data_IF_993199926103
#
_entry.id   IF_993199926103
#
_cell.length_a   1.000
_cell.length_b   1.000
_cell.length_c   1.000
_cell.angle_alpha   90.00
_cell.angle_beta   90.00
_cell.angle_gamma   90.00
#
_symmetry.space_group_name_H-M   'P 1'
#
loop_
_entity.id
_entity.type
_entity.pdbx_description
1 polymer ?
#
# COMPACT_ATOMS: atom_id res chain seq x y z
N UNK A 1 -61.29 38.09 -22.66
CA UNK A 1 -60.35 38.23 -21.78
C UNK A 1 -59.73 37.71 -20.65
N UNK A 2 -60.59 36.76 -20.20
CA UNK A 2 -60.81 35.91 -19.12
C UNK A 2 -59.58 34.93 -19.26
N UNK A 3 -59.97 34.21 -20.90
CA UNK A 3 -59.05 33.01 -21.05
C UNK A 3 -57.66 33.36 -21.59
N UNK A 4 -57.20 34.10 -22.33
CA UNK A 4 -55.95 34.97 -22.15
C UNK A 4 -55.01 35.09 -20.92
N UNK A 5 -55.70 35.57 -19.67
CA UNK A 5 -55.02 35.58 -18.69
C UNK A 5 -54.73 33.92 -17.99
N UNK A 6 -55.65 33.33 -18.36
CA UNK A 6 -55.01 32.02 -17.74
C UNK A 6 -54.30 31.17 -18.42
N UNK A 7 -53.99 31.64 -19.87
CA UNK A 7 -52.42 30.60 -20.54
C UNK A 7 -51.86 31.54 -20.33
N UNK A 8 -51.29 32.88 -20.05
CA UNK A 8 -50.07 33.23 -18.69
C UNK A 8 -49.54 33.32 -17.69
N UNK A 9 -50.72 32.80 -17.18
CA UNK A 9 -50.13 32.11 -15.76
C UNK A 9 -49.72 30.84 -15.91
N UNK A 10 -50.08 29.42 -16.53
CA UNK A 10 -49.81 28.14 -17.17
C UNK A 10 -48.26 28.36 -17.55
N UNK A 11 -47.83 29.52 -18.54
CA UNK A 11 -46.54 29.28 -19.09
C UNK A 11 -45.53 29.81 -18.57
N UNK A 12 -46.00 31.16 -16.91
CA UNK A 12 -44.86 31.01 -16.37
C UNK A 12 -45.03 30.33 -15.12
N UNK A 13 -45.64 29.33 -14.97
CA UNK A 13 -44.85 27.62 -14.38
C UNK A 13 -44.41 27.04 -14.59
N UNK A 14 -44.13 27.14 -15.48
CA UNK A 14 -43.10 25.88 -16.76
C UNK A 14 -42.02 26.77 -16.64
N UNK A 15 -41.61 27.64 -16.63
CA UNK A 15 -40.07 28.21 -16.45
C UNK A 15 -39.29 28.20 -15.24
N UNK A 16 -39.80 27.61 -13.89
CA UNK A 16 -39.27 27.47 -12.95
C UNK A 16 -39.03 26.04 -12.63
N UNK A 17 -38.91 25.23 -14.23
CA UNK A 17 -38.02 24.03 -13.95
C UNK A 17 -36.55 24.38 -13.64
N UNK A 18 -36.05 24.19 -12.45
CA UNK A 18 -34.70 24.81 -11.79
C UNK A 18 -33.91 24.16 -12.24
N UNK A 19 -33.11 25.10 -12.92
CA UNK A 19 -31.64 24.79 -12.69
C UNK A 19 -31.51 24.41 -11.85
N UNK A 20 -31.14 22.88 -11.49
CA UNK A 20 -30.32 22.41 -10.74
C UNK A 20 -29.15 22.18 -10.71
N UNK A 21 -28.17 23.43 -10.44
CA UNK A 21 -27.68 23.46 -10.29
C UNK A 21 -26.46 22.43 -9.62
N UNK A 22 -26.17 21.38 -10.80
CA UNK A 22 -25.22 20.69 -10.28
C UNK A 22 -24.04 20.68 -9.46
N UNK A 23 -24.39 20.45 -7.75
CA UNK A 23 -23.60 21.21 -6.77
C UNK A 23 -22.16 20.81 -6.69
N UNK A 24 -21.47 21.39 -7.32
CA UNK A 24 -19.39 20.83 -7.79
C UNK A 24 -19.08 20.27 -6.54
N UNK A 25 -18.95 18.62 -7.03
CA UNK A 25 -18.14 17.93 -6.23
C UNK A 25 -16.43 18.51 -6.21
N UNK A 26 -15.97 18.79 -4.77
CA UNK A 26 -16.47 18.25 -3.87
C UNK A 26 -17.60 19.44 -3.01
N UNK A 27 -18.56 19.31 -2.26
CA UNK A 27 -19.20 20.37 -1.53
C UNK A 27 -19.61 20.36 0.05
N UNK A 28 -18.76 19.32 0.41
CA UNK A 28 -18.56 18.58 2.18
C UNK A 28 -17.51 18.31 2.12
N UNK A 29 -16.71 17.90 3.85
CA UNK A 29 -15.81 17.31 4.03
C UNK A 29 -15.62 16.43 3.24
N UNK A 30 -14.24 15.52 2.79
CA UNK A 30 -14.37 14.06 2.57
C UNK A 30 -13.45 13.38 3.57
N UNK A 31 -13.71 12.49 4.00
CA UNK A 31 -13.04 11.45 4.64
C UNK A 31 -12.18 10.39 3.87
N UNK A 32 -10.95 10.32 4.87
CA UNK A 32 -9.92 9.10 4.41
C UNK A 32 -9.96 7.97 5.33
N UNK A 33 -10.50 7.27 5.19
CA UNK A 33 -10.82 5.65 6.35
C UNK A 33 -8.89 5.11 6.63
N UNK A 34 -8.92 5.31 7.04
CA UNK A 34 -7.12 4.16 7.50
C UNK A 34 -7.43 2.74 8.33
N UNK A 35 -7.48 2.07 8.05
CA UNK A 35 -7.32 0.53 8.66
C UNK A 35 -6.73 0.21 9.60
N UNK A 36 -5.70 1.11 10.14
CA UNK A 36 -4.61 1.00 10.93
C UNK A 36 -4.51 2.00 12.40
N UNK A 37 -3.96 2.37 13.48
CA UNK A 37 -3.57 3.28 14.08
C UNK A 37 -2.42 4.11 13.33
N UNK A 38 -3.01 5.11 14.41
CA UNK A 38 -1.86 6.45 14.13
C UNK A 38 -0.33 6.38 13.70
N UNK A 39 0.12 7.53 12.96
CA UNK A 39 1.62 6.94 13.51
C UNK A 39 2.74 5.99 12.15
N UNK A 40 1.86 4.99 12.18
CA UNK A 40 2.11 4.29 10.83
C UNK A 40 2.58 4.70 9.37
N UNK A 41 3.39 4.40 8.80
CA UNK A 41 3.97 4.58 6.92
C UNK A 41 2.29 5.12 6.41
N UNK A 42 1.08 4.31 6.32
CA UNK A 42 0.20 4.60 5.75
C UNK A 42 -0.25 6.17 6.45
N UNK A 43 -0.07 6.35 7.78
CA UNK A 43 -1.03 7.04 8.02
C UNK A 43 -0.30 8.33 8.33
N UNK A 44 0.98 8.62 7.89
CA UNK A 44 1.93 9.90 7.66
C UNK A 44 1.88 9.81 6.43
N UNK A 45 2.07 9.05 5.26
CA UNK A 45 1.81 9.23 3.79
C UNK A 45 0.12 9.89 3.71
N UNK A 46 -0.94 9.82 4.56
CA UNK A 46 -2.54 10.02 4.37
C UNK A 46 -2.47 11.52 5.05
N UNK A 47 -1.55 11.95 6.23
CA UNK A 47 -1.71 13.39 6.71
C UNK A 47 -0.55 13.95 5.94
N UNK A 48 0.17 13.97 5.16
CA UNK A 48 1.13 14.33 4.13
C UNK A 48 0.05 15.07 2.75
N UNK A 49 -0.91 13.90 2.55
CA UNK A 49 -1.62 14.67 1.20
C UNK A 49 -2.80 15.35 1.48
N UNK A 50 -3.26 15.09 2.69
CA UNK A 50 -4.85 15.28 2.69
C UNK A 50 -4.32 16.97 2.97
N UNK A 51 -3.76 17.54 3.81
CA UNK A 51 -3.74 19.11 3.25
C UNK A 51 -3.82 19.55 1.90
N UNK A 52 -2.89 18.95 1.14
CA UNK A 52 -2.72 19.47 -0.27
C UNK A 52 -4.10 18.85 -0.93
N UNK A 53 -4.58 17.83 -0.71
CA UNK A 53 -5.99 17.36 -1.63
C UNK A 53 -6.78 18.66 -1.02
N UNK A 54 -6.91 19.00 0.49
CA UNK A 54 -8.40 19.80 0.74
C UNK A 54 -8.16 21.58 0.05
N UNK A 55 -6.83 22.00 -0.18
CA UNK A 55 -6.30 23.14 -0.94
C UNK A 55 -6.87 22.68 -2.30
N UNK A 56 -6.35 21.84 -3.01
CA UNK A 56 -6.87 20.95 -4.49
C UNK A 56 -8.50 21.11 -4.35
N UNK A 57 -9.11 20.56 -3.89
CA UNK A 57 -10.57 20.31 -3.88
C UNK A 57 -11.33 21.55 -3.03
N UNK A 58 -11.10 22.51 -2.40
CA UNK A 58 -11.41 23.73 -2.07
C UNK A 58 -12.31 23.26 -0.67
N UNK A 59 -12.42 21.61 -0.58
CA UNK A 59 -13.32 21.67 0.96
C UNK A 59 -12.31 20.24 1.68
N UNK A 60 -11.72 20.52 3.04
CA UNK A 60 -11.45 19.73 4.29
C UNK A 60 -11.39 18.06 3.94
N UNK A 61 -10.18 17.59 3.86
CA UNK A 61 -9.63 16.34 3.51
C UNK A 61 -9.28 15.80 5.26
N UNK A 62 -10.14 14.69 5.40
CA UNK A 62 -9.59 14.53 7.01
C UNK A 62 -9.45 13.15 7.06
N UNK A 63 -8.78 12.51 7.86
CA UNK A 63 -8.01 11.27 8.10
C UNK A 63 -8.57 10.73 8.88
N UNK A 64 -9.53 9.60 9.13
CA UNK A 64 -10.11 8.58 9.88
C UNK A 64 -9.13 7.97 10.01
N UNK A 65 -8.87 7.28 11.92
CA UNK A 65 -8.01 5.87 11.74
C UNK A 65 -9.47 4.83 12.25
N UNK A 66 -9.85 3.79 11.62
CA UNK A 66 -10.65 2.64 12.11
C UNK A 66 -9.57 1.15 11.81
N UNK A 67 -8.96 0.90 13.14
CA UNK A 67 -8.34 -0.08 13.49
C UNK A 67 -9.15 -1.45 13.92
N UNK A 68 -8.57 -2.68 13.49
CA UNK A 68 -9.17 -3.65 13.79
C UNK A 68 -8.76 -4.68 12.90
N UNK A 69 -8.76 -5.70 13.10
CA UNK A 69 -8.05 -6.99 12.46
C UNK A 69 -7.52 -6.88 11.06
N UNK A 70 -6.73 -6.10 11.29
CA UNK A 70 -5.48 -5.86 9.96
C UNK A 70 -6.42 -5.24 8.79
N UNK A 71 -7.27 -4.10 9.34
CA UNK A 71 -7.81 -3.33 8.60
C UNK A 71 -8.78 -3.38 8.08
N UNK A 72 -9.42 -4.79 8.54
CA UNK A 72 -10.44 -5.62 8.32
C UNK A 72 -11.83 -4.23 8.41
N UNK A 73 -11.95 -3.80 9.72
CA UNK A 73 -12.93 -2.95 10.21
C UNK A 73 -13.08 -1.90 9.24
N UNK A 74 -11.97 -0.89 9.25
CA UNK A 74 -12.11 0.14 8.73
C UNK A 74 -12.64 0.18 7.01
N UNK A 75 -11.82 -1.33 6.38
CA UNK A 75 -12.38 -1.54 4.80
C UNK A 75 -13.95 -2.02 4.70
N UNK A 76 -14.51 -2.68 5.64
CA UNK A 76 -16.26 -2.60 5.43
C UNK A 76 -16.66 -1.80 5.90
N UNK A 77 -16.29 -0.68 6.91
CA UNK A 77 -16.81 0.77 7.13
C UNK A 77 -17.31 1.49 5.77
N UNK A 78 -16.02 1.44 4.66
CA UNK A 78 -16.10 1.77 3.29
C UNK A 78 -16.89 1.77 2.47
N UNK A 79 -17.11 -0.36 2.57
CA UNK A 79 -17.52 -0.72 1.69
C UNK A 79 -19.32 -0.80 1.68
N UNK A 80 -19.46 -0.12 2.95
CA UNK A 80 -20.81 -0.01 3.24
C UNK A 80 -21.09 1.83 3.78
N UNK A 81 -20.35 2.42 2.92
CA UNK A 81 -20.48 3.89 2.57
C UNK A 81 -21.10 4.29 1.57
N UNK A 82 -22.14 5.58 1.80
CA UNK A 82 -22.61 5.97 0.39
C UNK A 82 -21.62 6.42 -0.77
N UNK A 83 -22.06 5.95 -1.65
CA UNK A 83 -20.69 5.81 -2.98
C UNK A 83 -20.99 7.44 -3.66
N UNK A 84 -20.96 7.85 -2.67
CA UNK A 84 -20.47 9.49 -3.32
C UNK A 84 -19.79 9.95 -3.23
N UNK A 85 -18.20 9.65 -3.10
CA UNK A 85 -16.97 9.88 -3.02
C UNK A 85 -16.61 10.93 -1.99
N UNK A 86 -17.08 10.85 -0.72
CA UNK A 86 -16.70 11.55 0.31
C UNK A 86 -16.37 10.75 1.23
N UNK A 87 -16.65 9.31 1.38
CA UNK A 87 -15.83 8.49 2.41
C UNK A 87 -14.96 8.05 1.01
N UNK A 88 -13.52 7.57 1.26
CA UNK A 88 -12.59 6.55 0.56
C UNK A 88 -11.46 6.07 1.61
N UNK A 89 -11.43 4.83 1.30
CA UNK A 89 -10.40 4.08 1.87
C UNK A 89 -8.77 4.44 1.25
N UNK A 90 -7.86 4.66 2.15
CA UNK A 90 -6.79 4.28 2.16
C UNK A 90 -5.92 3.15 2.71
N UNK A 91 -5.49 2.28 1.97
CA UNK A 91 -4.80 0.95 2.54
C UNK A 91 -3.49 0.68 2.47
N UNK A 92 -3.02 -0.80 2.61
CA UNK A 92 -1.81 -0.90 2.48
C UNK A 92 -2.41 -2.40 1.17
N UNK A 93 -1.21 -3.45 0.78
CA UNK A 93 -1.22 -4.26 -0.21
C UNK A 93 -2.06 -5.12 0.42
N UNK A 94 -1.87 -5.45 2.15
CA UNK A 94 -2.59 -6.39 2.50
C UNK A 94 -3.90 -6.41 2.60
N UNK A 95 -4.46 -5.25 2.48
CA UNK A 95 -5.83 -5.17 2.58
C UNK A 95 -7.19 -5.11 1.21
N UNK A 96 -5.85 -5.16 0.30
CA UNK A 96 -6.15 -5.20 -0.82
C UNK A 96 -5.81 -6.59 -1.79
N UNK A 97 -4.81 -7.49 -1.33
CA UNK A 97 -4.51 -8.11 -2.42
C UNK A 97 -4.44 -9.60 -1.08
N UNK A 98 -3.48 -9.58 -0.02
CA UNK A 98 -3.23 -10.47 0.64
C UNK A 98 -4.38 -10.81 1.38
N UNK A 99 -4.90 -10.39 2.65
CA UNK A 99 -6.27 -10.79 3.18
C UNK A 99 -7.41 -11.69 2.38
N UNK A 100 -7.91 -10.96 1.32
CA UNK A 100 -8.88 -11.48 0.66
C UNK A 100 -8.33 -12.89 -0.42
N UNK A 101 -7.11 -13.09 0.14
CA UNK A 101 -6.50 -14.51 -0.27
C UNK A 101 -6.69 -15.43 0.70
N UNK A 102 -6.10 -14.80 2.07
CA UNK A 102 -5.95 -15.68 2.97
C UNK A 102 -7.21 -16.24 4.01
N UNK A 103 -8.23 -15.22 3.91
CA UNK A 103 -9.87 -14.76 4.82
C UNK A 103 -10.53 -15.11 3.43
N UNK A 104 -11.14 -15.61 3.50
CA UNK A 104 -13.13 -16.34 2.33
C UNK A 104 -13.71 -15.84 3.68
N UNK A 105 -14.20 -15.59 4.50
CA UNK A 105 -15.09 -15.09 5.39
C UNK A 105 -15.19 -13.28 5.71
N UNK A 106 -14.56 -12.86 4.66
CA UNK A 106 -14.36 -11.25 4.76
C UNK A 106 -15.96 -10.86 4.31
N UNK A 107 -15.90 -9.44 5.25
CA UNK A 107 -17.28 -9.37 5.06
C UNK A 107 -17.39 -8.17 4.38
N UNK A 108 -16.48 -7.93 3.09
CA UNK A 108 -16.73 -7.17 1.62
C UNK A 108 -16.22 -8.36 0.55
N UNK A 109 -16.09 -7.81 -0.49
CA UNK A 109 -15.20 -8.53 -2.01
C UNK A 109 -14.52 -6.86 -2.62
N UNK A 110 -13.14 -7.12 -2.20
CA UNK A 110 -12.10 -6.09 -3.08
C UNK A 110 -12.71 -5.65 -4.03
N UNK A 111 -12.91 -6.75 -5.15
CA UNK A 111 -13.41 -6.16 -6.67
C UNK A 111 -14.89 -5.63 -6.64
N UNK A 112 -16.33 -6.14 -6.21
CA UNK A 112 -17.17 -6.10 -5.98
C UNK A 112 -17.91 -4.69 -5.52
N UNK A 113 -17.24 -4.55 -4.55
CA UNK A 113 -17.70 -3.41 -3.57
C UNK A 113 -16.90 -2.42 -3.27
N UNK A 114 -15.50 -2.04 -4.26
CA UNK A 114 -14.74 -0.75 -4.06
C UNK A 114 -14.32 -0.57 -6.28
N UNK A 115 -14.07 1.06 -5.77
CA UNK A 115 -14.14 1.52 -6.95
C UNK A 115 -12.51 1.98 -6.52
N UNK A 116 -11.42 1.62 -7.77
CA UNK A 116 -9.91 2.08 -7.42
C UNK A 116 -10.07 3.44 -7.84
N UNK A 117 -9.40 4.29 -6.96
CA UNK A 117 -8.83 5.17 -7.08
C UNK A 117 -7.24 5.88 -7.82
N UNK A 118 -6.48 4.99 -6.96
CA UNK A 118 -5.09 5.40 -7.39
C UNK A 118 -4.09 4.23 -6.63
N UNK A 119 -2.99 3.78 -7.15
CA UNK A 119 -1.76 3.73 -5.76
C UNK A 119 -0.92 4.61 -5.52
N UNK A 120 -1.39 5.29 -4.16
CA UNK A 120 -0.94 6.39 -4.01
C UNK A 120 1.18 6.53 -3.60
N UNK A 121 1.15 5.40 -3.55
CA UNK A 121 2.96 5.19 -2.95
C UNK A 121 3.16 3.84 -2.98
N UNK A 122 4.55 3.50 -3.11
CA UNK A 122 5.29 2.46 -2.76
C UNK A 122 6.25 2.29 -2.46
N UNK A 123 6.97 1.65 -1.72
CA UNK A 123 7.94 1.02 -1.02
C UNK A 123 8.68 -0.11 -0.99
N UNK A 124 9.90 -0.40 -1.81
CA UNK A 124 10.58 -1.82 -1.40
C UNK A 124 10.86 -2.14 -0.05
N UNK A 125 11.16 -3.62 -0.33
CA UNK A 125 11.82 -4.00 1.44
C UNK A 125 13.37 -3.87 0.88
N UNK A 126 14.28 -4.05 2.45
CA UNK A 126 15.94 -4.44 1.98
C UNK A 126 16.34 -5.55 2.61
N UNK A 127 16.77 -6.42 1.82
CA UNK A 127 17.40 -7.59 2.21
C UNK A 127 18.40 -7.43 3.03
N UNK A 128 18.29 -7.17 4.41
CA UNK A 128 19.26 -7.05 5.76
C UNK A 128 20.12 -8.53 5.71
N UNK A 129 21.46 -8.58 6.01
CA UNK A 129 21.79 -10.00 6.61
C UNK A 129 22.99 -9.34 7.75
N UNK A 130 22.94 -10.37 8.96
CA UNK A 130 24.15 -10.24 9.83
C UNK A 130 25.75 -9.68 9.48
N UNK A 131 26.32 -9.11 9.85
CA UNK A 131 27.56 -8.99 9.24
C UNK A 131 28.37 -9.79 9.67
N UNK A 132 28.32 -11.23 10.39
CA UNK A 132 29.28 -12.13 10.44
C UNK A 132 28.62 -13.27 9.62
N UNK A 133 27.92 -13.18 8.62
CA UNK A 133 27.35 -13.97 7.33
C UNK A 133 28.36 -13.37 6.30
N UNK A 134 29.02 -14.93 5.68
CA UNK A 134 30.27 -14.61 4.55
C UNK A 134 29.55 -14.23 3.57
N UNK A 135 28.74 -13.22 3.29
CA UNK A 135 28.36 -12.71 1.93
C UNK A 135 28.21 -11.69 2.08
N UNK A 136 28.13 -10.99 0.77
CA UNK A 136 28.63 -9.50 0.13
C UNK A 136 27.26 -9.49 -0.96
N UNK A 137 26.15 -9.74 -2.03
CA UNK A 137 25.56 -9.74 -2.69
C UNK A 137 24.76 -10.71 -2.13
N UNK A 138 23.19 -10.94 -3.34
CA UNK A 138 22.80 -11.98 -3.54
C UNK A 138 22.83 -13.25 -3.95
N UNK A 139 24.15 -12.83 -5.06
CA UNK A 139 24.38 -14.52 -5.50
C UNK A 139 25.28 -15.14 -4.86
N UNK A 140 26.20 -14.49 -3.98
CA UNK A 140 27.11 -14.98 -2.70
C UNK A 140 25.72 -15.46 -1.40
N UNK A 141 24.71 -15.05 -1.05
CA UNK A 141 23.99 -15.45 -0.56
C UNK A 141 23.30 -16.79 -0.71
N UNK A 142 22.80 -16.99 -2.03
CA UNK A 142 22.22 -18.00 -2.87
C UNK A 142 23.42 -19.12 -2.77
N UNK A 143 24.36 -19.01 -3.33
CA UNK A 143 25.40 -19.97 -3.29
C UNK A 143 25.48 -20.87 -1.48
N UNK A 144 25.47 -19.55 -0.90
CA UNK A 144 25.77 -19.83 0.58
C UNK A 144 24.44 -20.78 1.32
N UNK A 145 23.30 -20.40 0.95
CA UNK A 145 22.28 -21.21 1.37
C UNK A 145 22.22 -22.29 0.92
N UNK A 146 22.61 -22.58 -0.55
CA UNK A 146 22.85 -23.85 -1.73
C UNK A 146 23.90 -24.97 -0.19
N UNK A 147 24.58 -24.48 0.01
CA UNK A 147 26.11 -24.80 0.41
C UNK A 147 25.66 -25.21 2.32
N UNK A 148 25.08 -24.35 2.54
CA UNK A 148 24.49 -24.94 3.95
C UNK A 148 22.99 -25.01 4.45
N UNK A 149 22.19 -26.07 3.33
CA UNK A 149 20.79 -26.29 3.42
C UNK A 149 20.25 -26.64 5.35
N UNK A 150 19.09 -26.34 5.39
CA UNK A 150 18.59 -26.16 6.99
C UNK A 150 19.32 -25.08 7.91
N UNK A 151 20.50 -24.50 7.67
CA UNK A 151 21.24 -23.75 8.72
C UNK A 151 21.09 -22.19 8.50
N UNK A 152 20.21 -22.16 7.62
CA UNK A 152 19.54 -20.36 7.61
C UNK A 152 18.83 -20.23 7.90
N UNK A 153 18.37 -19.19 8.73
CA UNK A 153 17.17 -18.64 9.47
C UNK A 153 16.81 -17.40 9.16
N UNK A 154 15.35 -16.65 8.85
CA UNK A 154 15.36 -15.53 8.14
C UNK A 154 14.20 -15.40 9.36
N UNK A 155 14.23 -14.03 9.82
CA UNK A 155 13.14 -13.68 11.26
C UNK A 155 11.88 -12.61 9.47
N UNK A 156 10.77 -12.43 10.42
CA UNK A 156 10.12 -11.50 9.90
C UNK A 156 9.37 -10.76 11.43
N UNK A 157 8.66 -10.03 11.05
CA UNK A 157 7.84 -9.25 11.91
C UNK A 157 6.35 -9.99 12.37
N UNK A 158 6.03 -11.01 11.94
CA UNK A 158 5.03 -12.17 12.15
C UNK A 158 4.61 -13.14 10.94
N UNK A 159 3.97 -13.87 11.65
CA UNK A 159 3.43 -14.93 10.32
C UNK A 159 2.45 -14.30 9.36
N UNK A 160 2.69 -14.83 7.70
CA UNK A 160 1.74 -14.08 6.98
C UNK A 160 2.09 -12.41 6.91
N UNK A 161 3.00 -11.61 7.56
CA UNK A 161 3.50 -10.34 7.29
C UNK A 161 4.08 -10.40 6.02
N UNK A 162 3.90 -8.81 5.68
CA UNK A 162 4.80 -9.02 4.22
C UNK A 162 6.82 -9.24 3.86
N UNK A 163 7.13 -9.27 5.22
CA UNK A 163 8.61 -9.88 5.34
C UNK A 163 8.81 -11.12 5.48
N UNK A 164 7.77 -12.23 5.96
CA UNK A 164 7.53 -13.16 5.73
C UNK A 164 7.56 -13.57 4.24
N UNK A 165 6.73 -12.99 3.65
CA UNK A 165 6.06 -13.25 2.74
C UNK A 165 7.29 -12.70 1.51
N UNK A 166 8.13 -12.02 1.67
CA UNK A 166 9.06 -12.03 0.90
C UNK A 166 10.38 -12.71 1.03
N UNK A 167 10.61 -12.79 2.13
CA UNK A 167 11.14 -14.00 2.38
C UNK A 167 11.39 -15.31 1.79
N UNK A 168 9.28 -15.69 1.68
CA UNK A 168 9.16 -16.73 0.85
C UNK A 168 9.39 -17.11 -0.05
N UNK A 169 8.85 -15.77 -1.06
CA UNK A 169 8.90 -15.51 -2.57
C UNK A 169 10.50 -15.28 -2.97
N UNK A 170 11.62 -15.24 -2.35
CA UNK A 170 12.74 -15.40 -2.17
C UNK A 170 13.43 -16.87 -2.43
N UNK A 171 12.93 -17.61 -1.33
CA UNK A 171 13.72 -18.69 -1.02
C UNK A 171 12.99 -19.71 -2.13
N UNK A 172 11.41 -19.59 -2.93
CA UNK A 172 11.45 -20.16 -4.22
C UNK A 172 11.99 -19.75 -5.20
N UNK A 173 11.75 -18.22 -5.98
CA UNK A 173 12.41 -17.74 -6.96
C UNK A 173 14.30 -18.20 -6.88
N UNK A 174 15.14 -18.10 -5.65
CA UNK A 174 16.38 -18.83 -5.69
C UNK A 174 16.27 -20.19 -5.49
N UNK A 175 15.20 -21.15 -5.62
CA UNK A 175 15.46 -22.47 -5.43
C UNK A 175 16.42 -22.89 -4.25
N UNK A 176 15.78 -22.34 -3.17
CA UNK A 176 16.67 -22.53 -1.61
C UNK A 176 15.71 -22.87 -0.76
N UNK A 177 15.54 -22.79 0.25
CA UNK A 177 15.03 -23.43 1.68
C UNK A 177 15.79 -23.02 2.82
N UNK A 178 15.02 -21.61 3.61
CA UNK A 178 15.48 -21.08 4.83
C UNK A 178 14.43 -21.35 5.71
N UNK A 179 14.61 -21.59 7.09
CA UNK A 179 13.57 -21.91 8.23
C UNK A 179 13.42 -20.20 8.53
N UNK A 180 11.82 -19.82 8.90
CA UNK A 180 11.02 -19.06 9.06
C UNK A 180 11.35 -18.82 10.33
N UNK A 181 11.79 -17.97 10.83
CA UNK A 181 11.23 -17.39 12.82
C UNK A 181 10.51 -15.94 12.48
N UNK A 182 9.55 -16.39 13.34
CA UNK A 182 8.52 -15.34 13.04
C UNK A 182 8.42 -15.00 14.75
N UNK A 183 8.46 -13.28 14.87
CA UNK A 183 8.58 -12.29 15.63
C UNK A 183 7.57 -12.03 16.06
N UNK A 184 7.59 -10.59 17.41
CA UNK A 184 6.15 -10.35 17.80
C UNK A 184 6.22 -8.36 16.92
N UNK A 185 6.27 -8.52 15.88
CA UNK A 185 6.84 -7.30 15.34
C UNK A 185 8.70 -7.19 14.60
N UNK A 186 8.93 -5.92 14.25
CA UNK A 186 9.80 -5.97 12.85
C UNK A 186 11.23 -5.10 14.41
N UNK A 187 10.99 -4.94 15.58
CA UNK A 187 12.15 -4.24 16.36
C UNK A 187 12.71 -5.47 16.81
N UNK A 188 12.05 -6.29 17.47
CA UNK A 188 12.71 -7.71 18.08
C UNK A 188 13.09 -8.52 16.99
N UNK A 189 12.80 -8.63 15.59
CA UNK A 189 13.26 -9.49 15.18
C UNK A 189 14.84 -8.87 14.23
N UNK A 190 14.59 -7.92 14.10
CA UNK A 190 15.82 -6.42 13.83
C UNK A 190 17.24 -6.80 15.18
N UNK A 191 16.62 -6.92 16.41
CA UNK A 191 17.26 -6.84 17.66
C UNK A 191 18.11 -8.56 17.31
N UNK A 192 17.68 -9.73 17.06
CA UNK A 192 17.82 -10.66 16.59
C UNK A 192 18.73 -11.33 15.42
N UNK A 193 18.78 -10.20 14.58
CA UNK A 193 19.33 -10.35 13.57
C UNK A 193 20.53 -9.69 14.01
N UNK A 194 20.35 -8.62 14.52
CA UNK A 194 22.13 -7.72 14.82
C UNK A 194 22.55 -8.83 15.96
N UNK A 195 22.39 -9.61 16.72
CA UNK A 195 22.77 -10.50 17.60
C UNK A 195 23.09 -11.99 16.70
N UNK A 196 22.63 -11.81 15.61
CA UNK A 196 23.48 -13.13 14.93
C UNK A 196 22.15 -14.48 15.32
N UNK A 197 21.30 -14.50 15.71
CA UNK A 197 20.47 -15.60 16.05
C UNK A 197 19.59 -15.82 14.81
N UNK A 198 19.43 -15.43 13.88
CA UNK A 198 19.08 -14.96 12.79
C UNK A 198 20.07 -14.59 11.54
N UNK A 199 19.79 -14.98 10.56
CA UNK A 199 21.03 -14.61 9.50
C UNK A 199 20.20 -13.45 8.49
N UNK A 200 19.05 -13.70 7.85
CA UNK A 200 18.83 -12.48 7.45
C UNK A 200 17.10 -12.18 7.82
N UNK A 201 16.96 -10.79 7.24
CA UNK A 201 15.39 -10.58 6.89
C UNK A 201 15.33 -9.51 6.09
N UNK A 202 13.61 -9.12 5.68
CA UNK A 202 13.14 -8.69 4.77
C UNK A 202 12.96 -7.62 5.58
N UNK A 203 13.21 -6.38 5.34
CA UNK A 203 12.64 -5.10 6.17
C UNK A 203 12.29 -4.07 5.23
N UNK A 204 11.52 -2.82 6.07
CA UNK A 204 11.30 -1.51 5.61
C UNK A 204 12.69 -0.88 6.13
N UNK A 205 12.61 -0.03 4.62
CA UNK A 205 14.13 0.99 5.17
C UNK A 205 14.17 1.44 6.00
N UNK A 206 13.23 2.15 6.73
CA UNK A 206 13.16 2.74 7.76
C UNK A 206 13.93 2.13 9.27
N UNK A 207 13.43 1.07 9.18
CA UNK A 207 14.08 0.26 10.07
C UNK A 207 15.31 -0.49 10.06
N UNK A 208 15.86 -0.68 8.81
CA UNK A 208 16.76 -1.49 9.00
C UNK A 208 17.81 -0.30 8.99
N UNK A 209 17.68 0.76 7.81
CA UNK A 209 18.99 1.79 7.75
C UNK A 209 20.04 2.32 8.68
N UNK A 210 18.98 2.45 9.93
CA UNK A 210 20.15 3.20 10.76
C UNK A 210 20.82 2.33 11.60
N UNK A 211 20.56 0.63 11.62
CA UNK A 211 21.51 -0.12 11.59
C UNK A 211 22.88 -0.46 10.84
N UNK A 212 22.31 -0.40 9.54
CA UNK A 212 23.56 -0.47 8.20
C UNK A 212 24.30 0.59 8.13
N UNK A 213 23.69 2.25 8.64
CA UNK A 213 24.58 3.10 8.86
C UNK A 213 25.57 2.80 10.28
N UNK A 214 24.91 2.56 11.24
CA UNK A 214 25.99 2.39 12.94
C UNK A 214 26.83 0.99 12.00
N UNK A 215 27.03 0.04 10.99
CA UNK A 215 27.90 -0.68 10.90
C UNK A 215 27.24 -2.27 11.13
N UNK A 216 26.35 -2.20 12.53
CA UNK A 216 25.50 -3.44 12.75
C UNK A 216 24.74 -4.47 11.71
N UNK A 217 24.53 -3.99 10.47
CA UNK A 217 23.82 -4.42 9.27
C UNK A 217 24.44 -4.49 8.27
N UNK A 218 24.49 -5.27 7.14
CA UNK A 218 23.92 -5.20 5.96
C UNK A 218 23.16 -5.23 4.67
N UNK A 219 22.89 -4.82 3.89
CA UNK A 219 22.23 -4.34 3.11
C UNK A 219 22.73 -5.07 1.94
N UNK A 220 22.37 -5.79 1.34
CA UNK A 220 22.42 -6.76 0.26
C UNK A 220 21.57 -6.27 -1.42
N UNK A 221 20.31 -6.05 -1.03
CA UNK A 221 19.49 -5.91 -1.97
C UNK A 221 18.32 -4.84 -1.35
N UNK A 222 17.45 -4.30 -2.62
CA UNK A 222 16.58 -3.79 -2.45
C UNK A 222 15.69 -4.48 -3.52
N UNK A 223 14.30 -4.77 -2.44
CA UNK A 223 12.89 -5.81 -3.23
C UNK A 223 12.22 -4.86 -4.61
N UNK A 224 12.20 -3.78 -4.53
CA UNK A 224 11.72 -2.93 -5.48
C UNK A 224 12.46 -3.09 -7.07
N UNK A 225 11.46 -2.36 -7.70
CA UNK A 225 11.63 -2.40 -9.12
C UNK A 225 13.00 -1.38 -9.63
N UNK A 226 13.24 -0.48 -8.50
CA UNK A 226 14.37 0.50 -9.05
C UNK A 226 15.44 0.49 -7.80
N UNK A 227 16.46 1.28 -7.57
CA UNK A 227 17.82 1.35 -6.25
C UNK A 227 16.53 2.12 -5.65
N UNK A 228 16.85 2.28 -4.55
CA UNK A 228 16.34 3.15 -3.30
C UNK A 228 17.21 4.68 -3.53
N UNK A 229 16.98 5.97 -3.49
CA UNK A 229 18.02 6.80 -3.85
C UNK A 229 18.43 7.45 -2.40
N UNK A 230 17.83 6.57 -1.00
CA UNK A 230 18.62 6.89 0.16
C UNK A 230 20.00 5.38 0.64
N UNK A 231 19.95 4.51 -0.34
CA UNK A 231 21.02 3.31 -0.31
C UNK A 231 21.13 3.15 -2.22
N UNK A 232 21.80 4.35 -2.84
CA UNK A 232 22.28 4.22 -4.18
C UNK A 232 22.68 3.27 -4.32
N UNK A 233 23.44 2.58 -3.74
CA UNK A 233 24.62 1.73 -4.12
C UNK A 233 24.58 0.28 -3.80
N UNK A 234 22.82 -0.01 -3.24
CA UNK A 234 22.88 -1.15 -2.77
C UNK A 234 21.29 -1.59 -4.14
N UNK A 235 22.20 -2.57 -4.70
CA UNK A 235 21.43 -3.24 -5.98
C UNK A 235 19.91 -3.88 -5.91
N UNK A 236 19.31 -3.64 -6.89
CA UNK A 236 17.79 -4.65 -6.72
C UNK A 236 18.38 -6.19 -7.02
N UNK A 237 17.26 -7.12 -5.82
CA UNK A 237 16.94 -8.27 -6.40
C UNK A 237 17.32 -9.04 -7.50
N UNK A 238 16.11 -7.92 -8.24
CA UNK A 238 16.00 -8.77 -9.55
C UNK A 238 17.33 -8.28 -11.09
N UNK A 239 18.16 -7.82 -10.51
CA UNK A 239 19.44 -7.89 -10.83
C UNK A 239 20.33 -9.12 -10.82
N UNK A 240 19.93 -9.71 -9.87
CA UNK A 240 20.30 -11.42 -9.19
C UNK A 240 19.12 -12.56 -9.95
N UNK A 241 17.94 -12.35 -9.59
CA UNK A 241 16.59 -12.70 -9.98
C UNK A 241 15.83 -12.13 -10.58
N UNK A 242 15.88 -12.73 -11.76
CA UNK A 242 14.76 -11.47 -13.04
C UNK A 242 13.50 -11.72 -12.58
N UNK A 243 12.89 -10.83 -12.52
CA UNK A 243 11.42 -10.51 -12.45
C UNK A 243 10.56 -10.46 -11.12
N UNK A 244 12.22 -10.77 -10.19
CA UNK A 244 11.56 -10.52 -8.61
C UNK A 244 11.17 -9.00 -8.32
N UNK A 245 10.46 -8.95 -7.66
CA UNK A 245 9.82 -7.74 -7.23
C UNK A 245 8.77 -8.22 -6.28
N UNK A 246 9.45 -7.33 -4.87
CA UNK A 246 8.16 -7.42 -3.77
C UNK A 246 8.32 -6.00 -3.06
N UNK A 247 7.34 -5.43 -3.18
CA UNK A 247 6.73 -4.09 -2.82
C UNK A 247 5.89 -3.80 -1.87
N UNK A 248 5.69 -2.40 -0.75
CA UNK A 248 4.98 -2.52 0.01
C UNK A 248 4.25 -1.37 -0.71
N UNK A 249 2.98 -1.40 -1.20
CA UNK A 249 2.39 -0.45 -1.78
C UNK A 249 1.17 -0.04 -0.78
N UNK A 250 0.31 1.49 -1.37
CA UNK A 250 -0.47 1.70 0.03
C UNK A 250 -1.41 2.66 -1.69
N UNK A 251 -2.49 2.22 -1.29
CA UNK A 251 -3.76 2.49 -2.96
C UNK A 251 -4.52 2.74 -1.75
N UNK A 252 -6.03 4.23 -3.06
CA UNK A 252 -7.15 4.32 -2.57
C UNK A 252 -8.22 3.85 -3.35
N UNK A 253 -8.88 3.56 -2.49
CA UNK A 253 -10.42 3.41 -3.49
C UNK A 253 -11.35 3.56 -2.59
N UNK A 254 -12.47 3.53 -3.56
CA UNK A 254 -14.08 4.46 -3.18
C UNK A 254 -15.42 3.25 -3.08
N UNK A 255 -16.24 3.58 -2.50
CA UNK A 255 -17.23 2.18 -2.87
C UNK A 255 -17.75 2.30 -4.04
N UNK A 256 -17.96 0.81 -4.79
CA UNK A 256 -18.18 0.49 -6.19
C UNK A 256 -18.87 1.33 -7.15
N UNK A 257 -20.01 1.94 -6.77
CA UNK A 257 -20.62 2.70 -7.48
C UNK A 257 -20.76 4.15 -7.00
N UNK A 258 -19.49 4.42 -7.00
CA UNK A 258 -19.31 6.02 -6.87
C UNK A 258 -18.95 6.36 -8.47
N UNK A 259 -19.64 7.75 -8.55
CA UNK A 259 -19.13 7.93 -10.40
C UNK A 259 -17.74 8.21 -11.01
N UNK A 260 -17.78 8.27 -11.81
CA UNK A 260 -16.56 8.22 -12.33
C UNK A 260 -15.62 9.54 -12.42
N UNK A 261 -16.31 10.56 -12.57
CA UNK A 261 -15.94 12.12 -12.16
C UNK A 261 -15.25 12.22 -11.21
N UNK A 262 -16.18 11.31 -10.09
CA UNK A 262 -15.80 11.62 -8.72
C UNK A 262 -14.62 10.94 -8.10
N UNK A 263 -14.25 9.88 -8.98
CA UNK A 263 -12.90 8.60 -8.88
C UNK A 263 -12.02 10.38 -9.24
N UNK A 264 -12.29 10.44 -10.67
CA UNK A 264 -11.24 11.10 -11.29
C UNK A 264 -10.62 12.33 -10.73
N UNK A 265 -11.81 13.07 -10.35
CA UNK A 265 -11.00 13.83 -9.28
C UNK A 265 -10.44 14.02 -8.06
N UNK A 266 -11.15 13.01 -7.58
CA UNK A 266 -10.06 12.48 -6.13
C UNK A 266 -8.52 11.76 -6.78
N UNK A 267 -8.26 11.64 -7.92
CA UNK A 267 -6.93 10.84 -8.06
C UNK A 267 -5.96 11.91 -8.46
N UNK A 268 -6.98 12.83 -9.85
CA UNK A 268 -6.06 14.36 -10.18
C UNK A 268 -5.72 14.66 -8.50
N UNK A 269 -6.59 14.81 -7.63
CA UNK A 269 -5.72 16.03 -6.10
C UNK A 269 -5.29 14.64 -5.49
N UNK A 270 -4.51 13.02 -5.77
CA UNK A 270 -3.98 12.50 -5.03
C UNK A 270 -2.70 12.74 -5.86
N UNK A 271 -2.85 13.04 -7.11
CA UNK A 271 -1.68 13.19 -8.03
C UNK A 271 -1.05 14.21 -8.20
N UNK A 272 -1.57 15.49 -7.74
CA UNK A 272 -0.98 16.77 -7.56
C UNK A 272 -0.35 16.83 -5.82
N UNK A 273 -0.65 16.66 -5.09
CA UNK A 273 -0.54 16.53 -4.14
C UNK A 273 1.11 15.54 -4.18
N UNK A 274 1.03 14.25 -4.99
CA UNK A 274 2.39 13.87 -4.80
C UNK A 274 3.21 14.32 -5.32
N UNK A 275 2.73 15.21 -5.90
CA UNK A 275 4.37 15.90 -6.76
C UNK A 275 4.29 17.32 -6.32
N UNK A 276 3.76 17.87 -4.71
CA UNK A 276 4.70 18.69 -4.05
C UNK A 276 5.74 18.21 -3.92
N UNK A 277 6.68 19.38 -3.50
CA UNK A 277 8.32 19.15 -2.66
C UNK A 277 8.29 18.28 -1.38
N UNK A 278 8.01 19.26 -0.86
CA UNK A 278 7.24 18.74 0.75
C UNK A 278 6.98 17.62 0.68
N UNK A 279 5.85 16.99 -0.31
CA UNK A 279 5.21 15.46 0.04
C UNK A 279 6.39 14.68 -0.58
N UNK A 280 7.07 15.15 -1.44
CA UNK A 280 8.34 13.77 -2.13
C UNK A 280 9.81 13.92 -1.00
N UNK A 281 9.65 15.02 -0.69
CA UNK A 281 10.52 14.98 0.48
C UNK A 281 10.33 13.82 1.67
N UNK A 282 9.51 14.14 2.20
CA UNK A 282 8.50 13.45 3.60
C UNK A 282 9.04 11.69 2.91
N UNK A 283 8.09 11.30 2.17
CA UNK A 283 8.24 10.01 1.29
C UNK A 283 9.39 9.25 1.10
N UNK A 284 10.30 10.21 0.45
CA UNK A 284 11.37 10.18 0.29
C UNK A 284 12.49 9.40 1.75
N UNK A 285 12.18 10.26 2.57
CA UNK A 285 12.81 10.31 3.97
C UNK A 285 11.88 8.85 4.88
N UNK A 286 11.29 8.27 4.39
CA UNK A 286 10.19 6.89 4.29
C UNK A 286 10.57 5.95 3.54
N UNK A 287 11.78 6.36 2.75
CA UNK A 287 11.97 4.81 1.66
C UNK A 287 10.78 4.15 0.84
N UNK A 288 9.52 5.35 0.97
CA UNK A 288 8.60 5.63 0.07
C UNK A 288 9.05 6.14 -1.43
N UNK A 289 8.17 5.90 -2.43
CA UNK A 289 7.97 6.43 -3.71
C UNK A 289 6.54 6.62 -4.54
N UNK A 290 6.56 8.00 -4.29
CA UNK A 290 5.03 8.40 -4.89
C UNK A 290 4.66 7.51 -6.51
N UNK A 291 3.56 6.96 -6.66
CA UNK A 291 2.95 6.45 -7.69
C UNK A 291 1.97 7.15 -8.51
N UNK A 292 1.21 7.57 -8.04
CA UNK A 292 -0.01 7.84 -8.84
C UNK A 292 -0.43 8.05 -10.30
N UNK A 293 -0.89 6.34 -10.30
CA UNK A 293 -1.38 6.02 -11.46
C UNK A 293 -2.84 5.87 -11.94
N UNK A 294 -3.63 6.04 -12.90
CA UNK A 294 -4.90 5.70 -13.28
C UNK A 294 -5.92 5.09 -12.61
N UNK A 295 -6.85 4.68 -12.10
CA UNK A 295 -7.97 4.55 -11.91
C UNK A 295 -7.81 2.56 -12.30
N UNK A 296 -7.63 2.99 -13.68
CA UNK A 296 -7.62 1.77 -14.54
C UNK A 296 -6.27 0.91 -14.20
N UNK A 297 -5.13 1.97 -14.12
CA UNK A 297 -3.99 0.61 -14.14
C UNK A 297 -4.13 0.09 -12.61
N UNK A 298 -4.71 0.86 -11.72
CA UNK A 298 -4.32 0.77 -10.08
C UNK A 298 -5.60 -0.56 -10.18
N UNK A 299 -6.69 -0.55 -10.85
CA UNK A 299 -7.46 -1.75 -10.43
C UNK A 299 -6.56 -3.28 -11.26
N UNK A 300 -6.04 -2.97 -12.28
CA UNK A 300 -5.52 -4.07 -12.63
C UNK A 300 -4.31 -4.74 -12.19
N UNK A 301 -3.45 -3.76 -11.72
CA UNK A 301 -2.55 -3.95 -10.95
C UNK A 301 -2.87 -4.54 -9.31
N UNK A 302 -3.93 -3.97 -8.43
CA UNK A 302 -4.46 -4.98 -7.68
C UNK A 302 -4.79 -6.40 -7.80
N UNK A 303 -5.49 -6.66 -9.22
CA UNK A 303 -5.86 -8.05 -9.77
C UNK A 303 -4.40 -8.67 -9.64
N UNK A 304 -3.43 -8.37 -10.16
CA UNK A 304 -2.02 -9.18 -10.79
C UNK A 304 -1.05 -9.19 -9.33
N UNK A 305 -1.20 -8.14 -8.37
CA UNK A 305 -0.97 -8.54 -7.37
C UNK A 305 -2.12 -9.60 -6.59
N UNK A 306 -2.73 -10.02 -6.51
CA UNK A 306 -3.81 -10.87 -5.86
C UNK A 306 -3.56 -12.10 -6.42
N UNK A 307 -3.49 -12.13 -7.84
CA UNK A 307 -3.31 -13.10 -8.57
C UNK A 307 -1.77 -13.91 -8.41
N UNK A 308 -0.59 -12.84 -7.98
CA UNK A 308 0.47 -13.02 -7.49
C UNK A 308 0.52 -13.80 -6.36
N UNK A 309 -0.02 -13.21 -5.62
CA UNK A 309 0.08 -13.64 -3.98
C UNK A 309 -1.07 -14.70 -3.61
N UNK A 310 -1.84 -15.38 -4.48
CA UNK A 310 -2.65 -16.38 -4.15
C UNK A 310 -2.05 -17.06 -4.29
N UNK A 311 -0.76 -17.13 -5.38
CA UNK A 311 0.36 -18.02 -5.45
C UNK A 311 1.22 -18.57 -4.79
N UNK A 312 2.03 -17.61 -4.02
CA UNK A 312 2.73 -17.26 -3.19
C UNK A 312 2.16 -18.17 -2.10
N UNK A 313 1.12 -17.69 -1.42
CA UNK A 313 0.57 -18.29 -0.38
C UNK A 313 0.26 -19.58 -0.71
N UNK A 314 -0.23 -20.14 -1.75
CA UNK A 314 -0.48 -21.65 -2.11
C UNK A 314 0.66 -22.35 -2.03
N UNK A 315 2.03 -21.78 -2.48
CA UNK A 315 3.25 -22.79 -2.57
C UNK A 315 4.20 -22.77 -1.52
N UNK A 316 3.66 -21.60 -0.52
CA UNK A 316 4.09 -21.82 0.71
C UNK A 316 3.87 -22.36 2.08
N UNK A 317 2.04 -22.49 1.68
CA UNK A 317 1.44 -23.15 2.36
C UNK A 317 1.24 -22.58 3.90
N UNK A 318 0.99 -21.14 2.95
CA UNK A 318 0.96 -20.18 4.51
C UNK A 318 -0.49 -20.24 5.16
N UNK A 319 -0.73 -20.37 5.97
CA UNK A 319 -2.46 -20.04 6.55
C UNK A 319 -2.37 -18.90 7.53
N UNK A 320 -3.16 -18.63 8.06
CA UNK A 320 -3.80 -17.62 9.43
C UNK A 320 -3.90 -18.24 10.28
#
# INVERSE_FOLDING_TARGET
MKHLAKLFVVTALSLQAGFVMAQSYPSKPITIVLGFPPGGALDIIARQIAPKMSSDLGQPVVVENKPGAGGVIGMQSVARAEPDGYTVFMGTMGNFSITPVLNKDLPYNVQKDFAPITQVASSGFVLYVNNQLPVKNVAELIAYAKANPDKMNFSSSGNGGLPHMAAEMFNSAAGIKMTHVPYKGSAPSVQDLIAGQVQLTFEAVAIGLPHVQSGKLRALATTGSQRLGVLPDVPIVAETIQGFSVTNWFGMAAPAKTPAERINRLQKAVADALKQPDVKQKLAQLGVEPVADSPAQFGAFIQTETNRWAKVIRDANIKM
#
